data_IF_763798537680
#
_entry.id   IF_763798537680
#
_cell.length_a   1.000
_cell.length_b   1.000
_cell.length_c   1.000
_cell.angle_alpha   90.00
_cell.angle_beta   90.00
_cell.angle_gamma   90.00
#
_symmetry.space_group_name_H-M   'P 1'
#
loop_
_entity.id
_entity.type
_entity.pdbx_description
1 polymer ?
#
# COMPACT_ATOMS: atom_id res chain seq x y z
N UNK A 1 -4.84 -24.80 15.61
CA UNK A 1 -3.51 -23.89 15.87
C UNK A 1 -3.81 -22.80 14.92
N UNK A 2 -4.47 -21.73 15.27
CA UNK A 2 -4.88 -20.70 14.44
C UNK A 2 -3.86 -19.85 13.99
N UNK A 3 -3.39 -19.67 12.56
CA UNK A 3 -2.56 -19.39 11.59
C UNK A 3 -3.16 -17.58 12.20
N UNK A 4 -2.60 -16.80 12.72
CA UNK A 4 -2.50 -15.59 13.09
C UNK A 4 -2.04 -14.83 11.77
N UNK A 5 -2.75 -14.57 10.93
CA UNK A 5 -2.54 -13.89 9.89
C UNK A 5 -1.19 -12.50 10.42
N UNK A 6 -0.09 -12.96 9.99
CA UNK A 6 0.27 -11.68 10.93
C UNK A 6 0.68 -11.14 9.59
N UNK A 7 0.01 -10.06 8.92
CA UNK A 7 -0.13 -9.44 7.44
C UNK A 7 0.32 -7.85 8.00
N UNK A 8 1.06 -7.05 7.14
CA UNK A 8 0.82 -6.05 7.44
C UNK A 8 0.99 -4.91 5.96
N UNK A 9 0.57 -3.96 5.49
CA UNK A 9 -0.19 -3.55 4.09
C UNK A 9 0.84 -2.34 4.28
N UNK A 10 1.05 -1.53 3.29
CA UNK A 10 1.54 -0.27 2.69
C UNK A 10 1.38 0.44 1.43
N UNK A 11 1.61 1.72 1.48
CA UNK A 11 1.59 2.41 -0.16
C UNK A 11 2.69 3.70 0.45
N UNK A 12 3.23 3.92 -0.97
CA UNK A 12 3.49 5.76 -0.93
C UNK A 12 2.63 6.06 -1.38
N UNK A 13 2.32 7.64 -1.12
CA UNK A 13 2.12 8.25 -2.07
C UNK A 13 2.51 9.65 -2.40
N UNK A 14 2.20 9.75 -3.70
CA UNK A 14 3.27 10.86 -4.21
C UNK A 14 2.14 12.21 -4.71
N UNK A 15 2.65 13.29 -4.57
CA UNK A 15 2.36 14.37 -5.41
C UNK A 15 2.58 14.80 -6.25
N UNK A 16 2.10 14.69 -7.89
CA UNK A 16 3.12 15.40 -8.79
C UNK A 16 3.01 16.66 -8.48
N UNK A 17 3.76 16.95 -10.27
CA UNK A 17 4.04 18.77 -9.77
C UNK A 17 2.86 19.31 -10.73
N UNK A 18 1.89 18.86 -10.96
CA UNK A 18 0.57 18.98 -11.11
C UNK A 18 -0.27 18.76 -10.03
N UNK A 19 0.15 19.23 -8.86
CA UNK A 19 -0.80 18.71 -7.74
C UNK A 19 -1.22 17.54 -7.11
N UNK A 20 -2.02 16.52 -8.40
CA UNK A 20 -2.25 15.72 -7.88
C UNK A 20 -2.06 14.39 -7.16
N UNK A 21 -2.63 13.80 -6.77
CA UNK A 21 -2.09 12.83 -5.22
C UNK A 21 -2.50 11.27 -6.16
N UNK A 22 -1.38 10.57 -5.76
CA UNK A 22 -1.28 9.31 -6.42
C UNK A 22 -0.95 8.51 -5.29
N UNK A 23 -1.25 7.02 -5.18
CA UNK A 23 -0.87 5.76 -3.82
C UNK A 23 -0.22 5.00 -5.05
N UNK A 24 0.52 4.34 -4.45
CA UNK A 24 0.72 2.94 -5.05
C UNK A 24 0.28 1.59 -4.83
N UNK A 25 -0.32 0.73 -5.76
CA UNK A 25 -1.03 -0.07 -5.64
C UNK A 25 -0.35 -1.36 -6.06
N UNK A 26 -0.37 -2.86 -6.16
CA UNK A 26 -0.31 -3.98 -6.65
C UNK A 26 -1.43 -3.85 -7.97
N UNK A 27 -1.03 -4.42 -9.02
CA UNK A 27 -1.83 -5.05 -9.96
C UNK A 27 -1.65 -6.70 -10.25
N UNK A 28 -2.78 -7.12 -9.78
CA UNK A 28 -2.92 -9.34 -10.18
C UNK A 28 -3.59 -8.87 -10.64
N UNK A 29 -4.04 -9.60 -12.03
CA UNK A 29 -4.89 -9.95 -12.96
C UNK A 29 -5.99 -8.92 -13.26
N UNK A 30 -5.84 -7.50 -13.55
CA UNK A 30 -6.52 -6.35 -13.32
C UNK A 30 -7.60 -5.87 -12.57
N UNK A 31 -7.02 -6.58 -11.61
CA UNK A 31 -7.29 -6.20 -10.33
C UNK A 31 -6.36 -5.36 -9.45
N UNK A 32 -6.64 -4.28 -8.32
CA UNK A 32 -5.86 -3.66 -7.44
C UNK A 32 -6.22 -3.96 -6.19
N UNK A 33 -4.46 -4.06 -5.39
CA UNK A 33 -4.94 -4.31 -4.17
C UNK A 33 -3.69 -3.38 -3.34
N UNK A 34 -3.43 -3.62 -1.91
CA UNK A 34 -2.64 -2.57 -1.46
C UNK A 34 -1.45 -3.43 -1.49
N UNK A 35 -0.02 -2.92 -1.74
CA UNK A 35 1.31 -3.88 -1.18
C UNK A 35 1.01 -4.71 -0.03
N UNK A 36 1.81 -5.43 0.31
CA UNK A 36 1.59 -6.31 1.86
C UNK A 36 2.37 -7.25 1.78
N UNK A 37 2.40 -7.86 3.00
CA UNK A 37 4.04 -8.35 3.33
C UNK A 37 3.46 -9.46 4.84
N UNK A 38 3.96 -10.90 4.62
CA UNK A 38 3.58 -11.90 5.85
C UNK A 38 4.11 -11.66 6.49
N UNK A 39 4.90 -11.21 7.91
CA UNK A 39 5.53 -11.06 8.80
C UNK A 39 6.01 -12.48 9.73
N UNK A 40 5.29 -13.55 9.36
CA UNK A 40 5.41 -15.07 10.00
C UNK A 40 7.17 -15.08 9.17
N UNK A 41 7.45 -14.94 8.03
CA UNK A 41 8.79 -14.86 7.13
C UNK A 41 9.60 -13.61 7.64
N UNK A 42 9.60 -12.89 8.26
CA UNK A 42 10.27 -12.04 8.54
C UNK A 42 10.53 -11.62 9.83
N UNK A 43 12.26 -11.86 10.28
CA UNK A 43 12.51 -11.31 11.18
C UNK A 43 12.80 -9.70 11.76
N UNK A 44 12.11 -9.01 11.01
CA UNK A 44 11.81 -7.64 11.00
C UNK A 44 10.77 -6.65 11.49
N UNK A 45 10.76 -5.88 12.08
CA UNK A 45 9.83 -4.85 12.20
C UNK A 45 8.66 -5.05 11.37
N UNK A 46 7.00 -5.02 11.46
CA UNK A 46 5.87 -4.26 10.64
C UNK A 46 6.45 -3.42 9.55
N UNK A 47 7.09 -2.72 10.59
CA UNK A 47 7.56 -1.16 9.19
C UNK A 47 8.78 -1.19 8.27
N UNK A 48 9.61 -2.45 8.83
CA UNK A 48 10.60 -2.03 8.37
C UNK A 48 10.56 -3.65 7.14
N UNK A 49 9.40 -4.08 7.43
CA UNK A 49 9.14 -5.44 6.63
C UNK A 49 8.28 -4.98 5.14
N UNK A 50 7.47 -3.87 5.49
CA UNK A 50 6.66 -3.09 4.56
C UNK A 50 7.23 -2.51 3.80
N UNK A 51 8.37 -1.27 4.24
CA UNK A 51 9.29 -0.33 3.54
C UNK A 51 10.37 -1.44 2.54
N UNK A 52 10.95 -1.94 3.11
CA UNK A 52 11.53 -3.11 1.95
C UNK A 52 11.01 -3.68 0.86
N UNK A 53 9.52 -3.81 1.21
CA UNK A 53 8.58 -4.50 -0.13
C UNK A 53 8.49 -2.95 -0.89
N UNK A 54 7.76 -1.85 -0.38
CA UNK A 54 7.78 -1.13 -1.26
C UNK A 54 8.94 -0.33 -1.98
N UNK A 55 10.23 -0.32 -1.40
CA UNK A 55 11.49 0.16 -2.01
C UNK A 55 11.98 -0.81 -2.86
N UNK A 56 11.69 -2.05 -3.13
CA UNK A 56 12.28 -2.90 -4.01
C UNK A 56 11.64 -2.83 -5.46
N UNK A 57 10.43 -2.18 -5.28
CA UNK A 57 9.46 -1.86 -6.62
C UNK A 57 9.32 -0.30 -7.07
N UNK A 58 9.91 0.59 -6.38
CA UNK A 58 9.96 1.96 -6.52
C UNK A 58 11.43 2.61 -6.94
N UNK A 59 11.32 3.17 -7.45
CA UNK A 59 13.10 4.01 -7.98
C UNK A 59 13.15 5.34 -6.91
N UNK A 60 12.23 5.45 -5.66
CA UNK A 60 11.92 6.43 -4.95
C UNK A 60 13.08 6.20 -3.87
N UNK A 61 14.19 7.16 -2.75
CA UNK A 61 15.32 6.89 -2.28
C UNK A 61 14.51 6.57 -1.07
N UNK A 62 14.58 5.53 0.00
CA UNK A 62 14.27 5.67 1.70
C UNK A 62 14.11 6.77 2.42
N UNK A 63 14.93 7.81 1.92
CA UNK A 63 15.40 9.29 2.56
C UNK A 63 14.44 10.29 2.15
N UNK A 64 13.38 9.56 0.74
CA UNK A 64 12.49 10.56 0.33
C UNK A 64 11.29 9.76 0.77
N UNK A 65 11.11 9.13 1.60
CA UNK A 65 9.62 8.91 2.42
C UNK A 65 10.00 9.23 3.69
N UNK A 66 8.64 9.61 4.19
CA UNK A 66 8.10 9.68 5.71
C UNK A 66 6.98 9.47 5.79
N UNK A 67 6.86 8.42 7.03
CA UNK A 67 5.87 8.33 7.40
C UNK A 67 4.90 9.10 7.89
N UNK A 68 3.90 8.83 6.73
CA UNK A 68 2.42 10.18 6.82
C UNK A 68 1.54 9.58 8.28
N UNK A 69 0.90 8.57 8.12
CA UNK A 69 -0.07 8.19 8.98
C UNK A 69 0.57 6.47 8.73
N UNK A 70 0.06 6.29 10.13
CA UNK A 70 -0.31 4.28 10.70
C UNK A 70 -2.05 4.40 10.79
N UNK A 71 -2.74 3.58 10.36
CA UNK A 71 -4.02 3.10 10.69
C UNK A 71 -3.82 1.74 10.38
N UNK A 72 -5.14 1.03 10.63
CA UNK A 72 -5.60 -0.02 10.78
C UNK A 72 -6.68 0.08 9.64
N UNK A 73 -6.86 -1.45 8.72
CA UNK A 73 -7.66 -1.57 7.68
C UNK A 73 -8.39 -2.77 8.58
N UNK A 74 -9.70 -3.15 7.91
CA UNK A 74 -10.31 -4.32 8.04
C UNK A 74 -10.69 -5.01 6.67
N UNK A 75 -10.16 -6.20 6.93
CA UNK A 75 -10.13 -6.96 5.85
C UNK A 75 -10.48 -8.69 6.70
N UNK A 76 -11.74 -9.31 5.78
CA UNK A 76 -11.52 -10.71 6.41
C UNK A 76 -11.58 -10.88 8.05
N UNK A 77 -12.76 -9.94 8.21
CA UNK A 77 -12.47 -10.06 9.92
C UNK A 77 -11.34 -9.40 10.63
N UNK A 78 -10.44 -9.14 10.15
CA UNK A 78 -9.05 -9.18 10.78
C UNK A 78 -8.72 -7.62 11.13
N UNK A 79 -7.57 -7.43 11.83
CA UNK A 79 -7.03 -5.49 11.53
C UNK A 79 -5.77 -5.87 10.89
N UNK A 80 -5.29 -5.27 9.88
CA UNK A 80 -4.71 -5.31 9.44
C UNK A 80 -3.87 -3.78 9.26
N UNK A 81 -2.93 -3.29 9.92
CA UNK A 81 -2.14 -2.51 9.85
C UNK A 81 -1.29 -2.01 8.01
N UNK A 82 -2.02 -0.63 7.96
CA UNK A 82 -1.75 0.09 7.02
C UNK A 82 -0.65 1.10 7.21
N UNK A 83 0.47 0.82 6.51
CA UNK A 83 1.87 2.31 6.87
C UNK A 83 1.60 2.76 5.61
N UNK A 84 1.44 4.43 5.58
CA UNK A 84 1.46 5.14 4.61
C UNK A 84 2.25 6.02 4.47
N UNK A 85 3.35 6.16 3.23
CA UNK A 85 4.04 6.67 3.18
C UNK A 85 4.17 7.86 2.12
N UNK A 86 4.50 8.92 2.60
CA UNK A 86 4.81 10.56 1.69
C UNK A 86 6.22 10.54 1.05
N UNK A 87 5.92 10.42 0.01
CA UNK A 87 6.96 11.26 -0.86
C UNK A 87 7.40 12.68 -0.94
N UNK A 88 8.99 12.38 -0.75
CA UNK A 88 8.82 14.13 -0.91
C UNK A 88 9.38 14.82 -2.03
N UNK A 89 9.22 13.42 -3.33
CA UNK A 89 9.50 14.23 -4.68
C UNK A 89 8.34 14.27 -5.22
N UNK A 90 8.50 15.22 -6.37
CA UNK A 90 7.39 15.56 -7.39
C UNK A 90 7.25 15.22 -8.63
N UNK A 91 7.66 14.14 -8.83
CA UNK A 91 7.69 13.58 -10.63
C UNK A 91 6.83 14.47 -11.60
N UNK A 92 7.45 14.44 -12.74
CA UNK A 92 6.42 15.16 -14.23
C UNK A 92 5.78 13.81 -14.78
N UNK A 93 6.34 12.88 -14.14
CA UNK A 93 6.59 11.62 -14.79
C UNK A 93 6.26 10.55 -13.67
N UNK A 94 5.25 9.97 -13.01
CA UNK A 94 4.71 8.89 -12.10
C UNK A 94 5.54 7.62 -12.63
N UNK A 95 5.53 7.10 -13.86
CA UNK A 95 5.66 5.80 -14.54
C UNK A 95 7.09 5.66 -14.46
N UNK A 96 8.03 6.79 -14.46
CA UNK A 96 9.48 6.29 -14.77
C UNK A 96 9.92 6.27 -13.15
N UNK A 97 8.94 6.37 -12.04
CA UNK A 97 9.02 5.69 -10.59
C UNK A 97 8.83 4.36 -10.11
N UNK A 98 8.52 3.71 -11.15
CA UNK A 98 8.15 2.13 -10.78
C UNK A 98 9.40 1.67 -11.33
N UNK A 99 9.62 0.22 -11.13
CA UNK A 99 10.66 -0.64 -11.11
C UNK A 99 10.07 -1.91 -11.92
N UNK A 100 8.59 -2.42 -11.76
CA UNK A 100 7.84 -2.95 -12.07
C UNK A 100 6.21 -2.89 -12.51
N UNK A 101 6.37 -1.74 -13.53
CA UNK A 101 5.48 -1.36 -14.00
C UNK A 101 3.81 -2.65 -14.40
N UNK A 102 4.70 -3.56 -14.52
CA UNK A 102 3.64 -4.75 -15.19
C UNK A 102 2.40 -5.48 -13.38
N UNK A 103 3.80 -5.13 -12.28
CA UNK A 103 3.44 -5.64 -10.85
C UNK A 103 2.61 -4.35 -10.28
N UNK A 104 3.09 -3.31 -10.29
CA UNK A 104 2.86 -2.04 -9.75
C UNK A 104 1.94 -1.02 -10.79
N UNK A 105 1.31 -0.27 -9.99
CA UNK A 105 0.63 1.27 -10.99
C UNK A 105 0.59 1.86 -9.59
N UNK A 106 0.46 3.61 -10.23
CA UNK A 106 -0.16 4.64 -9.19
C UNK A 106 -1.34 4.66 -9.72
N UNK A 107 -2.20 4.97 -8.25
CA UNK A 107 -3.85 4.89 -8.75
C UNK A 107 -3.67 6.34 -7.91
N UNK A 108 -4.91 7.14 -8.44
CA UNK A 108 -5.66 8.58 -8.15
C UNK A 108 -6.23 8.08 -6.68
N UNK A 109 -6.46 9.22 -5.82
CA UNK A 109 -6.83 9.36 -4.54
C UNK A 109 -8.38 8.41 -4.52
N UNK A 110 -8.95 9.23 -5.37
CA UNK A 110 -10.84 8.90 -5.83
C UNK A 110 -10.77 6.77 -6.69
N UNK A 111 -9.74 6.52 -7.07
CA UNK A 111 -9.72 4.85 -7.27
C UNK A 111 -9.17 4.06 -6.09
N UNK A 112 -8.44 4.45 -5.37
CA UNK A 112 -8.03 4.06 -4.18
C UNK A 112 -9.14 3.91 -3.40
N UNK A 113 -10.08 4.82 -2.51
CA UNK A 113 -11.11 4.78 -1.93
C UNK A 113 -11.86 3.33 -2.00
N UNK A 114 -12.54 2.98 -3.78
CA UNK A 114 -12.65 1.62 -3.83
C UNK A 114 -12.24 0.62 -3.72
N UNK A 115 -10.37 0.28 -3.42
CA UNK A 115 -9.66 -0.68 -2.90
C UNK A 115 -10.04 -0.66 -1.25
N UNK A 116 -10.33 0.60 -0.49
CA UNK A 116 -10.24 1.00 0.65
C UNK A 116 -11.67 0.16 1.24
N UNK A 117 -12.76 0.64 0.44
CA UNK A 117 -14.02 0.52 0.54
C UNK A 117 -14.11 -1.07 0.36
N UNK A 118 -13.89 -2.22 -0.02
CA UNK A 118 -13.76 -2.97 -1.00
C UNK A 118 -13.00 -4.54 0.39
N UNK A 119 -11.73 -3.55 0.84
CA UNK A 119 -11.55 -3.92 2.10
C UNK A 119 -12.28 -3.87 3.40
N UNK A 120 -13.06 -2.92 3.33
CA UNK A 120 -13.98 -2.52 4.45
C UNK A 120 -15.42 -2.94 4.08
N UNK A 121 -15.52 -3.66 3.15
CA UNK A 121 -16.83 -4.44 2.68
C UNK A 121 -16.86 -5.90 2.80
N UNK A 122 -15.67 -6.51 2.39
CA UNK A 122 -15.50 -8.12 2.90
C UNK A 122 -15.70 -8.11 4.90
N UNK A 123 -16.01 -7.10 5.28
CA UNK A 123 -16.42 -7.11 6.56
C UNK A 123 -17.84 -6.44 7.38
N UNK A 124 -18.52 -6.60 6.50
CA UNK A 124 -19.80 -5.90 6.88
C UNK A 124 -20.72 -7.69 7.08
N UNK A 125 -21.09 -7.42 8.17
CA UNK A 125 -22.26 -8.52 8.35
C UNK A 125 -23.39 -7.88 7.73
N UNK A 126 -23.77 -8.99 7.46
CA UNK A 126 -25.17 -8.88 6.76
C UNK A 126 -26.26 -9.30 7.67
N UNK A 127 -26.24 -8.66 8.74
CA UNK A 127 -27.88 -8.19 9.82
C UNK A 127 -29.26 -8.69 8.73
N UNK A 128 -29.62 -9.92 9.32
CA UNK A 128 -31.08 -9.79 8.58
C UNK A 128 -31.66 -10.34 10.03
#
# INVERSE_FOLDING_TARGET
MMIKENIVAGTVMVTNDAEETYFLVNTENGTYSLPNVNLSESGKSPLGSIMEVLLAHIGIESESLRLLDLTNMRGNGKNMPLFVFDSLEKPSDLDSLLNEPSKFAWKKSSEISEILIDLELDSVPIYH
#
